data_IF_374708308269
#
_entry.id   IF_374708308269
#
_cell.length_a   1.000
_cell.length_b   1.000
_cell.length_c   1.000
_cell.angle_alpha   90.00
_cell.angle_beta   90.00
_cell.angle_gamma   90.00
#
_symmetry.space_group_name_H-M   'P 1'
#
loop_
_entity.id
_entity.type
_entity.pdbx_description
1 polymer ?
#
# COMPACT_ATOMS: atom_id res chain seq x y z
N UNK A 1 -25.22 5.90 6.39
CA UNK A 1 -24.40 6.05 7.45
C UNK A 1 -23.09 5.68 7.00
N UNK A 2 -22.33 6.16 7.35
CA UNK A 2 -20.97 6.59 6.75
C UNK A 2 -19.76 5.73 7.06
N UNK A 3 -19.51 4.96 6.23
CA UNK A 3 -18.32 3.86 6.08
C UNK A 3 -16.73 4.61 6.64
N UNK A 4 -16.67 6.10 6.27
CA UNK A 4 -15.46 6.73 6.93
C UNK A 4 -15.26 6.83 8.35
N UNK A 5 -15.59 6.37 9.07
CA UNK A 5 -15.51 6.10 10.29
C UNK A 5 -14.16 4.81 10.89
N UNK A 6 -13.52 4.35 9.70
CA UNK A 6 -13.33 2.79 9.86
C UNK A 6 -11.84 3.32 9.36
N UNK A 7 -11.76 4.96 8.52
CA UNK A 7 -10.40 4.51 8.44
C UNK A 7 -9.09 5.06 9.16
N UNK A 8 -10.23 5.93 10.45
CA UNK A 8 -9.09 6.82 11.28
C UNK A 8 -8.06 5.52 12.47
N UNK A 9 -8.63 4.62 11.78
CA UNK A 9 -7.85 3.34 13.04
C UNK A 9 -6.31 3.48 12.80
N UNK A 10 -5.54 4.28 12.11
CA UNK A 10 -4.46 3.53 11.31
C UNK A 10 -3.21 5.04 11.60
N UNK A 11 -3.63 6.40 11.67
CA UNK A 11 -2.65 6.89 12.81
C UNK A 11 -0.92 6.95 12.17
N UNK A 12 -0.97 6.87 10.60
CA UNK A 12 0.58 6.70 9.92
C UNK A 12 0.44 8.23 9.22
N UNK A 13 1.58 9.35 9.60
CA UNK A 13 1.80 10.18 8.52
C UNK A 13 2.06 10.08 7.02
N UNK A 14 1.05 9.12 6.45
CA UNK A 14 1.37 9.35 4.88
C UNK A 14 0.03 10.21 4.38
N UNK A 15 -0.01 10.94 4.21
CA UNK A 15 -1.14 11.55 3.17
C UNK A 15 -1.45 10.55 1.82
N UNK A 16 -2.07 9.83 2.24
CA UNK A 16 -2.58 8.87 0.91
C UNK A 16 -4.02 9.33 0.55
N UNK A 17 -4.04 9.78 -1.00
CA UNK A 17 -5.77 10.52 -1.39
C UNK A 17 -5.82 9.33 -2.93
N UNK A 18 -7.17 9.42 -2.79
CA UNK A 18 -7.44 7.94 -4.25
C UNK A 18 -8.87 8.01 -3.52
N UNK A 19 -9.87 6.80 -4.63
CA UNK A 19 -11.08 6.52 -5.21
C UNK A 19 -10.78 5.57 -3.89
N UNK A 20 -11.11 5.13 -2.65
CA UNK A 20 -11.32 3.63 -1.89
C UNK A 20 -12.55 2.94 -2.39
N UNK A 21 -12.67 1.52 -2.93
CA UNK A 21 -13.52 0.78 -2.60
C UNK A 21 -12.93 -0.54 -1.96
N UNK A 22 -14.26 -0.92 -1.24
CA UNK A 22 -13.95 -2.19 -0.39
C UNK A 22 -15.23 -3.28 -0.56
N UNK A 23 -15.34 -4.42 -0.75
CA UNK A 23 -16.07 -5.46 -1.17
C UNK A 23 -16.02 -6.67 -0.20
N UNK A 24 -16.96 -7.06 0.62
CA UNK A 24 -16.64 -8.24 1.22
C UNK A 24 -17.04 -8.20 2.72
N UNK A 25 -17.17 -9.41 2.94
CA UNK A 25 -18.25 -9.99 4.47
C UNK A 25 -17.11 -10.44 5.53
N UNK A 26 -17.85 -9.83 6.38
CA UNK A 26 -17.39 -9.50 7.37
C UNK A 26 -18.63 -10.34 8.72
N UNK A 27 -18.14 -10.96 9.83
CA UNK A 27 -18.48 -11.50 10.59
C UNK A 27 -18.20 -11.29 12.02
N UNK A 28 -19.13 -11.39 13.00
CA UNK A 28 -18.56 -10.60 14.12
C UNK A 28 -19.83 -11.16 15.26
N UNK A 29 -19.19 -10.59 16.76
CA UNK A 29 -20.63 -10.93 17.48
C UNK A 29 -21.42 -9.53 17.80
N UNK A 30 -20.42 -8.05 17.63
CA UNK A 30 -20.88 -7.32 18.08
C UNK A 30 -20.32 -5.90 16.91
N UNK A 31 -20.84 -4.94 16.62
CA UNK A 31 -20.96 -3.78 16.00
C UNK A 31 -20.01 -2.79 16.53
N UNK A 32 -18.76 -3.17 17.08
CA UNK A 32 -17.53 -2.57 18.35
C UNK A 32 -16.27 -2.28 17.65
N UNK A 33 -15.55 -1.65 17.95
CA UNK A 33 -14.06 -1.28 17.35
C UNK A 33 -13.11 -2.32 18.42
N UNK A 34 -14.07 -2.66 19.73
CA UNK A 34 -12.99 -3.59 20.38
C UNK A 34 -13.76 -5.59 20.30
N UNK A 35 -14.79 -5.47 19.37
CA UNK A 35 -15.40 -6.55 19.16
C UNK A 35 -14.34 -6.79 17.97
N UNK A 36 -14.31 -6.15 17.10
CA UNK A 36 -14.06 -5.99 15.60
C UNK A 36 -12.74 -6.08 15.33
N UNK A 37 -11.29 -5.93 16.61
CA UNK A 37 -10.14 -6.38 16.82
C UNK A 37 -9.73 -7.67 17.43
N UNK A 38 -11.22 -8.54 18.02
CA UNK A 38 -10.93 -10.05 18.73
C UNK A 38 -11.65 -10.88 18.03
N UNK A 39 -13.00 -10.36 17.25
CA UNK A 39 -13.69 -11.40 17.24
C UNK A 39 -14.36 -11.57 15.88
N UNK A 40 -13.96 -10.09 15.10
CA UNK A 40 -14.72 -10.52 13.54
C UNK A 40 -13.74 -11.41 12.71
N UNK A 41 -14.17 -11.70 11.85
CA UNK A 41 -13.56 -12.87 10.89
C UNK A 41 -14.12 -12.11 9.23
N UNK A 42 -13.04 -12.25 8.07
CA UNK A 42 -14.47 -12.09 6.99
C UNK A 42 -12.88 -12.07 6.23
N UNK A 43 -13.37 -11.70 4.91
CA UNK A 43 -12.49 -11.54 3.54
C UNK A 43 -13.09 -10.52 2.86
N UNK A 44 -12.20 -9.47 2.24
CA UNK A 44 -12.78 -8.86 1.45
C UNK A 44 -11.57 -8.42 0.15
N UNK A 45 -12.20 -7.38 -0.71
CA UNK A 45 -11.64 -7.33 -1.86
C UNK A 45 -11.32 -5.63 -1.35
N UNK A 46 -10.02 -5.27 -1.41
CA UNK A 46 -9.47 -3.99 -1.26
C UNK A 46 -9.18 -3.15 -3.01
N UNK A 47 -9.83 -2.18 -3.14
CA UNK A 47 -9.43 -1.41 -4.32
C UNK A 47 -8.93 0.10 -4.05
N UNK A 48 -7.89 0.56 -4.74
CA UNK A 48 -7.97 1.96 -4.78
C UNK A 48 -7.43 2.66 -5.87
N UNK A 49 -8.46 3.76 -6.58
CA UNK A 49 -7.79 3.75 -7.72
C UNK A 49 -7.25 5.69 -7.71
N UNK A 50 -6.64 6.08 -8.90
CA UNK A 50 -6.14 7.41 -8.44
C UNK A 50 -5.66 7.96 -7.39
N UNK A 51 -4.61 6.85 -7.37
CA UNK A 51 -3.93 7.27 -5.32
C UNK A 51 -2.75 7.99 -5.53
N UNK A 52 -2.57 9.05 -4.71
CA UNK A 52 -1.65 9.85 -4.66
C UNK A 52 -0.84 9.73 -3.46
N UNK A 53 0.21 9.25 -3.02
CA UNK A 53 1.00 9.27 -1.96
C UNK A 53 1.67 10.02 -1.81
N UNK A 54 1.64 11.62 -0.82
CA UNK A 54 2.66 12.43 -0.86
C UNK A 54 3.99 12.10 0.30
N UNK A 55 5.25 12.13 0.03
CA UNK A 55 6.22 12.44 1.01
C UNK A 55 7.11 11.34 0.20
N UNK A 56 6.44 10.35 -0.12
CA UNK A 56 7.57 9.15 -0.82
C UNK A 56 7.53 9.66 -2.58
N UNK A 57 8.53 9.73 -3.08
CA UNK A 57 8.54 9.81 -4.57
C UNK A 57 9.60 8.29 -5.09
N UNK A 58 8.68 7.50 -5.79
CA UNK A 58 9.72 6.27 -6.04
C UNK A 58 10.43 6.40 -7.56
N UNK A 59 10.02 7.48 -8.35
CA UNK A 59 10.75 8.17 -9.26
C UNK A 59 12.22 8.64 -8.67
N UNK A 60 12.63 9.69 -8.13
CA UNK A 60 13.95 9.98 -7.31
C UNK A 60 14.37 8.46 -7.07
N UNK A 61 13.98 7.59 -6.03
CA UNK A 61 14.61 6.60 -5.49
C UNK A 61 14.90 5.72 -6.56
N UNK A 62 14.59 5.55 -7.98
CA UNK A 62 14.75 4.92 -8.83
C UNK A 62 15.95 5.44 -9.30
N UNK A 63 15.62 6.70 -9.76
CA UNK A 63 16.99 7.23 -10.20
C UNK A 63 18.51 7.18 -9.47
N UNK A 64 17.76 7.98 -7.72
CA UNK A 64 19.16 7.38 -7.17
C UNK A 64 19.57 5.83 -6.98
N UNK A 65 18.98 4.78 -7.60
CA UNK A 65 19.41 3.56 -7.60
C UNK A 65 20.05 3.36 -9.19
N UNK A 66 19.57 3.97 -9.78
CA UNK A 66 20.72 4.50 -11.25
C UNK A 66 21.65 5.31 -11.32
N UNK A 67 22.03 5.98 -10.49
CA UNK A 67 23.08 6.90 -10.40
C UNK A 67 23.62 6.40 -9.57
N UNK A 68 23.59 5.61 -8.66
CA UNK A 68 24.93 4.84 -8.06
C UNK A 68 25.32 3.77 -9.27
N UNK A 69 24.72 3.68 -9.84
CA UNK A 69 25.01 2.16 -10.95
C UNK A 69 25.73 3.34 -12.17
N UNK A 70 25.37 4.59 -12.52
CA UNK A 70 26.16 4.91 -13.69
C UNK A 70 26.46 6.64 -12.85
N UNK A 71 27.57 7.38 -13.66
CA UNK A 71 28.04 8.50 -13.05
C UNK A 71 27.60 10.08 -13.84
N UNK A 72 25.92 9.58 -14.55
CA UNK A 72 25.39 10.65 -14.69
C UNK A 72 24.65 11.11 -13.69
N UNK A 73 24.16 12.63 -13.77
CA UNK A 73 23.44 13.22 -12.84
C UNK A 73 22.66 13.88 -13.38
N UNK A 74 21.18 13.60 -13.50
CA UNK A 74 20.03 14.04 -14.15
C UNK A 74 19.18 15.27 -13.26
N UNK A 75 19.14 16.39 -13.48
CA UNK A 75 18.61 16.96 -13.04
C UNK A 75 17.20 17.75 -13.01
N UNK A 76 16.21 17.25 -12.85
CA UNK A 76 14.59 17.29 -13.14
C UNK A 76 14.25 17.57 -11.71
N UNK A 77 13.31 18.09 -11.85
CA UNK A 77 12.11 19.13 -10.64
C UNK A 77 10.99 18.60 -10.95
N UNK A 78 11.28 17.50 -9.65
CA UNK A 78 10.15 16.30 -9.48
C UNK A 78 8.77 16.83 -8.54
N UNK A 79 7.46 16.18 -8.74
CA UNK A 79 6.73 16.01 -8.14
C UNK A 79 6.78 15.60 -6.90
N UNK A 80 6.88 15.95 -4.98
CA UNK A 80 7.13 14.87 -4.10
C UNK A 80 6.11 14.08 -3.74
N UNK A 81 5.67 13.40 -5.04
CA UNK A 81 4.44 12.79 -4.71
C UNK A 81 4.34 11.41 -5.59
N UNK A 82 4.62 9.80 -5.30
CA UNK A 82 4.37 9.03 -6.06
C UNK A 82 2.46 8.88 -6.52
N UNK A 83 2.53 8.59 -7.98
CA UNK A 83 0.94 8.39 -8.48
C UNK A 83 0.98 7.32 -9.17
N UNK A 84 -0.49 5.87 -8.31
CA UNK A 84 0.00 5.03 -9.06
C UNK A 84 -2.04 4.54 -9.15
N UNK A 85 -2.10 4.25 -10.83
CA UNK A 85 -3.24 4.15 -11.16
C UNK A 85 -4.04 3.11 -10.28
N UNK A 86 -3.31 2.13 -9.86
CA UNK A 86 -4.61 1.14 -9.51
C UNK A 86 -3.63 0.64 -8.11
N UNK A 87 -3.76 0.62 -7.10
CA UNK A 87 -3.46 -0.37 -6.24
C UNK A 87 -5.03 -1.37 -5.68
N UNK A 88 -4.66 -2.29 -5.58
CA UNK A 88 -5.64 -3.77 -5.21
C UNK A 88 -4.73 -4.57 -3.98
N UNK A 89 -5.62 -5.46 -3.23
CA UNK A 89 -5.05 -6.58 -2.12
C UNK A 89 -6.80 -6.87 -1.96
N UNK A 90 -5.86 -8.35 -1.69
CA UNK A 90 -6.95 -9.33 -0.70
C UNK A 90 -7.01 -9.31 0.87
N UNK A 91 -7.92 -8.85 1.71
CA UNK A 91 -7.92 -8.33 2.78
C UNK A 91 -8.56 -9.82 3.20
N UNK A 92 -7.76 -10.34 4.94
CA UNK A 92 -8.38 -11.52 5.43
C UNK A 92 -8.04 -10.99 6.96
N UNK A 93 -9.37 -11.07 7.57
CA UNK A 93 -9.72 -10.53 8.86
C UNK A 93 -9.71 -12.06 9.59
N UNK A 94 -8.78 -12.35 10.36
CA UNK A 94 -9.42 -13.71 11.66
C UNK A 94 -8.70 -13.26 13.31
N UNK A 95 -9.89 -13.12 13.88
CA UNK A 95 -9.98 -12.70 15.33
C UNK A 95 -8.56 -11.14 15.56
N UNK A 96 -8.57 -10.21 14.75
CA UNK A 96 -7.58 -9.46 15.47
C UNK A 96 -6.58 -9.18 14.22
N UNK A 97 -6.04 -10.34 13.80
CA UNK A 97 -5.20 -10.40 12.63
C UNK A 97 -5.72 -10.37 10.93
N UNK A 98 -4.97 -8.80 10.93
CA UNK A 98 -5.23 -8.45 9.19
C UNK A 98 -4.07 -9.43 8.83
N UNK A 99 -4.55 -9.91 7.13
CA UNK A 99 -3.34 -10.40 6.10
C UNK A 99 -3.65 -9.81 4.97
N UNK A 100 -2.67 -8.50 4.60
CA UNK A 100 -3.04 -7.85 3.58
C UNK A 100 -1.80 -9.43 2.16
N UNK A 101 -3.22 -9.84 1.30
CA UNK A 101 -2.35 -11.15 0.11
C UNK A 101 -2.55 -10.33 -0.84
N UNK A 102 -1.36 -10.83 -1.93
CA UNK A 102 -1.27 -10.12 -3.11
C UNK A 102 -1.74 -8.70 -3.51
N UNK A 103 -1.29 -7.70 -2.62
CA UNK A 103 -1.20 -6.83 -2.58
C UNK A 103 -0.92 -6.34 -3.96
N UNK A 104 -0.99 -5.82 -5.23
CA UNK A 104 -0.47 -5.22 -6.21
C UNK A 104 -1.16 -3.84 -7.05
N UNK A 105 -0.23 -3.16 -6.88
CA UNK A 105 0.02 -1.66 -7.40
C UNK A 105 0.47 -1.10 -9.05
N UNK A 106 -0.21 -0.21 -9.42
CA UNK A 106 0.66 -0.01 -10.65
C UNK A 106 0.00 1.33 -11.23
N UNK A 107 1.30 1.59 -11.46
CA UNK A 107 1.58 2.97 -12.49
C UNK A 107 2.08 2.91 -14.25
N UNK A 108 2.48 4.18 -14.95
CA UNK A 108 2.97 4.56 -16.19
C UNK A 108 4.83 3.61 -15.93
N UNK A 109 5.28 3.70 -14.76
CA UNK A 109 6.68 3.62 -14.84
C UNK A 109 6.75 2.55 -13.56
N UNK A 110 6.17 1.78 -12.91
CA UNK A 110 6.32 0.77 -11.72
C UNK A 110 5.09 -0.18 -11.59
N UNK A 111 5.75 -1.08 -11.22
CA UNK A 111 4.85 -2.23 -10.83
C UNK A 111 5.31 -2.69 -9.12
N UNK A 112 4.03 -3.23 -8.56
CA UNK A 112 4.49 -3.06 -7.07
C UNK A 112 3.68 -4.50 -6.61
N UNK A 113 4.11 -5.19 -6.04
CA UNK A 113 3.80 -6.75 -5.66
C UNK A 113 3.98 -6.64 -3.92
N UNK A 114 3.24 -6.98 -3.19
CA UNK A 114 3.51 -7.12 -1.40
C UNK A 114 2.52 -8.16 -1.05
N UNK A 115 3.01 -8.22 0.06
CA UNK A 115 2.28 -9.15 1.12
C UNK A 115 2.30 -8.82 2.79
N UNK A 116 1.48 -8.74 3.88
CA UNK A 116 2.29 -7.84 4.68
C UNK A 116 0.53 -8.52 5.88
N UNK A 117 1.08 -8.39 7.40
CA UNK A 117 0.38 -8.99 8.59
C UNK A 117 0.55 -7.90 8.95
N UNK A 118 -0.99 -7.19 9.63
CA UNK A 118 -0.93 -7.43 11.24
C UNK A 118 -1.69 -7.21 12.09
N UNK A 119 -1.14 -7.12 13.32
CA UNK A 119 -1.86 -8.16 14.44
C UNK A 119 -2.26 -6.43 15.12
N UNK A 120 -3.77 -6.65 15.10
CA UNK A 120 -4.93 -5.32 15.63
C UNK A 120 -4.36 -5.14 17.10
N UNK A 121 -4.26 -6.35 18.09
CA UNK A 121 -3.98 -6.65 19.43
C UNK A 121 -2.76 -5.98 19.51
N UNK A 122 -1.59 -6.81 19.32
CA UNK A 122 -0.36 -6.44 19.41
C UNK A 122 0.28 -4.78 18.63
N UNK A 123 -0.57 -4.55 18.15
CA UNK A 123 -0.47 -3.31 17.22
C UNK A 123 1.06 -3.66 16.04
N UNK A 124 0.97 -4.51 16.03
CA UNK A 124 2.24 -4.79 15.31
C UNK A 124 1.89 -5.06 13.85
N UNK A 125 2.75 -4.55 13.47
CA UNK A 125 2.86 -4.42 11.49
C UNK A 125 4.15 -5.02 10.77
N UNK A 126 3.91 -6.29 10.26
CA UNK A 126 5.19 -6.57 8.97
C UNK A 126 4.25 -6.37 7.96
N UNK A 127 5.45 -5.61 6.84
CA UNK A 127 5.16 -5.57 5.49
C UNK A 127 5.88 -6.34 4.36
N UNK A 128 6.06 -7.13 3.59
CA UNK A 128 6.99 -7.60 2.69
C UNK A 128 6.24 -7.04 1.60
N UNK A 129 7.27 -6.03 0.73
CA UNK A 129 6.89 -6.18 -0.56
C UNK A 129 8.10 -5.32 -1.44
N UNK A 130 7.72 -6.06 -2.98
CA UNK A 130 8.89 -5.80 -4.21
C UNK A 130 8.40 -4.84 -4.76
N UNK A 131 9.08 -3.75 -5.54
CA UNK A 131 8.76 -2.82 -6.43
C UNK A 131 9.74 -3.38 -7.81
N UNK A 132 9.12 -3.20 -8.71
CA UNK A 132 9.49 -3.03 -10.11
C UNK A 132 9.38 -2.02 -10.99
N UNK A 133 10.67 -0.99 -10.92
CA UNK A 133 10.04 -0.06 -11.96
C UNK A 133 11.01 -0.23 -13.15
N UNK A 134 10.33 0.33 -14.20
CA UNK A 134 10.80 0.44 -15.34
C UNK A 134 11.38 2.05 -16.05
N UNK A 135 12.37 2.58 -15.94
CA UNK A 135 12.87 3.78 -16.46
C UNK A 135 12.55 3.93 -17.67
N UNK A 136 12.40 4.77 -18.33
CA UNK A 136 11.88 4.93 -20.02
C UNK A 136 13.27 4.76 -20.81
N UNK A 137 13.77 3.64 -21.44
CA UNK A 137 14.71 3.13 -21.83
C UNK A 137 15.42 3.04 -21.72
N UNK A 138 16.21 2.48 -20.38
CA UNK A 138 17.11 2.10 -19.85
C UNK A 138 17.11 1.08 -18.39
N UNK A 139 16.68 -0.27 -18.97
CA UNK A 139 17.05 -1.35 -18.11
C UNK A 139 15.76 -1.71 -16.88
N UNK A 140 15.47 -2.65 -16.34
CA UNK A 140 14.66 -2.51 -15.16
C UNK A 140 15.53 -2.67 -13.99
N UNK A 141 15.26 -2.48 -12.71
CA UNK A 141 15.53 -2.16 -11.92
C UNK A 141 14.30 -2.06 -10.42
N UNK A 142 14.81 -3.52 -9.84
CA UNK A 142 14.19 -4.21 -8.79
C UNK A 142 14.38 -3.63 -7.36
N UNK A 143 13.26 -3.34 -6.08
CA UNK A 143 13.80 -3.54 -4.59
C UNK A 143 13.14 -4.15 -4.12
N UNK A 144 13.19 -4.80 -3.05
CA UNK A 144 12.57 -5.98 -2.43
C UNK A 144 13.10 -5.01 -0.77
N UNK A 145 12.06 -5.32 -0.19
CA UNK A 145 12.11 -5.17 1.24
C UNK A 145 11.22 -6.36 2.10
N UNK A 146 12.13 -6.42 3.32
CA UNK A 146 11.47 -7.53 3.96
C UNK A 146 11.87 -7.26 5.59
#
# INVERSE_FOLDING_TARGET
MEIGSLIKAFNYSLNLTGKLSLSGEFSGTRIDADDFRRHWQGQAQLQMADTRTEGLNFQQLVQQAVERSTNVRAQENYDNATRTDSVSSRLTLDNGLVTLNRLQGQSDVMAMTGEGQLDLQKRTAICASTCACSAAGKGRASLSTA
#
